data_IF_291995019544
#
_entry.id   IF_291995019544
#
_cell.length_a   1.000
_cell.length_b   1.000
_cell.length_c   1.000
_cell.angle_alpha   90.00
_cell.angle_beta   90.00
_cell.angle_gamma   90.00
#
_symmetry.space_group_name_H-M   'P 1'
#
loop_
_entity.id
_entity.type
_entity.pdbx_description
1 polymer ?
#
# COMPACT_ATOMS: atom_id res chain seq x y z
N UNK A 1 -3.08 19.14 -3.47
CA UNK A 1 -2.22 18.62 -2.92
C UNK A 1 -0.94 19.60 -3.19
N UNK A 2 -0.41 19.02 -2.53
CA UNK A 2 1.76 19.73 -2.81
C UNK A 2 1.89 18.50 -3.46
N UNK A 3 2.69 18.82 -4.29
CA UNK A 3 3.44 17.92 -5.39
C UNK A 3 4.87 17.53 -4.42
N UNK A 4 5.36 18.32 -3.94
CA UNK A 4 6.43 17.51 -2.99
C UNK A 4 5.72 16.53 -2.04
N UNK A 5 4.76 16.85 -1.19
CA UNK A 5 3.98 15.55 0.07
C UNK A 5 3.63 14.60 -0.74
N UNK A 6 2.91 14.42 -2.42
CA UNK A 6 2.81 13.37 -3.53
C UNK A 6 3.93 12.74 -3.46
N UNK A 7 5.13 13.29 -3.50
CA UNK A 7 6.32 12.65 -4.45
C UNK A 7 6.57 12.03 -3.07
N UNK A 8 6.68 12.62 -1.95
CA UNK A 8 7.23 11.64 -0.30
C UNK A 8 6.31 10.52 -0.08
N UNK A 9 4.66 10.65 -0.37
CA UNK A 9 4.51 9.70 -0.25
C UNK A 9 4.43 8.39 -1.26
N UNK A 10 4.35 8.61 -2.81
CA UNK A 10 4.86 7.73 -3.80
C UNK A 10 5.80 7.19 -3.50
N UNK A 11 7.01 7.80 -3.05
CA UNK A 11 8.39 7.41 -2.20
C UNK A 11 8.79 6.38 -1.07
N UNK A 12 7.50 7.11 -0.42
CA UNK A 12 7.46 5.58 0.84
C UNK A 12 6.74 4.77 0.60
N UNK A 13 5.76 5.03 -0.41
CA UNK A 13 5.29 3.26 -1.24
C UNK A 13 6.81 2.67 -1.84
N UNK A 14 7.30 3.18 -2.40
CA UNK A 14 8.22 2.38 -3.49
C UNK A 14 9.23 1.87 -2.26
N UNK A 15 9.94 2.39 -1.68
CA UNK A 15 10.15 1.98 -0.34
C UNK A 15 9.67 0.93 0.42
N UNK A 16 8.39 1.04 0.92
CA UNK A 16 7.80 -0.05 1.63
C UNK A 16 7.92 -1.50 0.64
N UNK A 17 7.74 -1.35 -0.72
CA UNK A 17 7.60 -2.70 -1.45
C UNK A 17 8.72 -3.46 -1.67
N UNK A 18 9.85 -2.41 -1.56
CA UNK A 18 11.25 -2.97 -1.60
C UNK A 18 11.81 -3.61 -0.04
N UNK A 19 11.74 -3.04 0.79
CA UNK A 19 11.68 -3.37 2.30
C UNK A 19 11.11 -4.63 2.62
N UNK A 20 9.43 -4.59 2.64
CA UNK A 20 9.02 -5.87 2.55
C UNK A 20 9.21 -6.91 1.26
N UNK A 21 9.71 -6.96 0.70
CA UNK A 21 9.54 -7.59 -0.33
C UNK A 21 8.77 -8.31 -0.81
N UNK A 22 7.26 -7.81 -1.10
CA UNK A 22 6.15 -8.41 -1.43
C UNK A 22 6.24 -9.09 -2.72
N UNK A 23 6.83 -9.04 -3.30
CA UNK A 23 6.51 -9.50 -4.82
C UNK A 23 7.39 -10.69 -4.62
N UNK A 24 8.54 -11.25 -3.68
CA UNK A 24 9.14 -12.46 -3.06
C UNK A 24 8.14 -13.03 -2.37
N UNK A 25 7.25 -12.49 -1.52
CA UNK A 25 6.49 -12.89 -0.68
C UNK A 25 5.31 -13.22 -1.05
N UNK A 26 4.72 -13.03 -2.05
CA UNK A 26 3.60 -13.47 -2.99
C UNK A 26 3.62 -13.97 -3.83
N UNK A 27 5.05 -14.44 -3.90
CA UNK A 27 5.45 -15.50 -5.12
C UNK A 27 6.02 -16.92 -4.32
N UNK A 28 6.38 -16.54 -3.05
CA UNK A 28 6.32 -17.48 -2.14
C UNK A 28 5.21 -18.31 -1.75
N UNK A 29 3.61 -17.60 -1.20
CA UNK A 29 2.44 -17.84 -1.30
C UNK A 29 1.89 -18.91 -2.77
N UNK A 30 2.26 -18.23 -3.80
CA UNK A 30 1.67 -18.85 -4.66
C UNK A 30 2.61 -20.17 -5.64
N UNK A 31 3.67 -19.77 -5.05
CA UNK A 31 4.18 -21.55 -5.71
C UNK A 31 3.91 -22.71 -4.54
N UNK A 32 3.71 -22.31 -2.92
CA UNK A 32 3.24 -23.64 -2.09
C UNK A 32 1.89 -23.52 -1.92
N UNK A 33 1.00 -22.77 -3.06
CA UNK A 33 -0.55 -23.29 -2.98
C UNK A 33 -0.10 -24.01 -4.45
N UNK A 34 0.33 -23.98 -5.70
CA UNK A 34 0.36 -24.63 -6.44
C UNK A 34 1.25 -26.25 -5.58
N UNK A 35 1.97 -26.19 -5.14
CA UNK A 35 2.24 -27.59 -4.56
C UNK A 35 1.40 -28.13 -3.56
N UNK A 36 0.27 -27.27 -2.99
CA UNK A 36 -0.69 -28.26 -1.80
C UNK A 36 -2.14 -29.03 -3.30
N UNK A 37 -1.80 -28.08 -4.05
CA UNK A 37 -2.94 -27.90 -4.96
C UNK A 37 -2.49 -29.97 -5.96
N UNK A 38 -1.32 -29.70 -6.34
CA UNK A 38 -0.59 -30.80 -6.90
C UNK A 38 0.07 -32.18 -6.34
N UNK A 39 0.44 -31.55 -5.39
CA UNK A 39 0.64 -32.83 -4.40
C UNK A 39 0.08 -32.78 -3.15
N UNK A 40 -1.40 -32.93 -2.62
CA UNK A 40 -1.85 -32.56 -1.87
C UNK A 40 -0.93 -33.52 -0.31
N UNK A 41 -0.67 -33.58 0.39
CA UNK A 41 -0.22 -34.01 2.19
C UNK A 41 -0.07 -32.56 3.03
N UNK A 42 0.03 -32.92 4.30
CA UNK A 42 0.60 -32.60 5.11
C UNK A 42 1.87 -32.02 5.20
N UNK A 43 2.44 -31.78 4.35
CA UNK A 43 3.99 -31.17 4.42
C UNK A 43 3.38 -29.63 3.72
N UNK A 44 2.98 -30.17 2.45
CA UNK A 44 2.44 -28.80 1.49
C UNK A 44 1.66 -27.70 2.11
N UNK A 45 0.33 -28.60 2.81
CA UNK A 45 -0.67 -27.93 3.55
C UNK A 45 0.51 -27.16 4.36
N UNK A 46 1.26 -27.21 5.07
CA UNK A 46 1.97 -26.45 6.57
C UNK A 46 2.83 -25.43 5.75
N UNK A 47 3.42 -25.88 4.56
CA UNK A 47 4.17 -25.36 3.55
C UNK A 47 3.43 -23.75 2.99
N UNK A 48 2.45 -24.08 2.48
CA UNK A 48 1.43 -22.77 2.56
C UNK A 48 0.98 -22.06 3.95
N UNK A 49 0.74 -22.39 4.80
CA UNK A 49 0.43 -22.18 6.02
C UNK A 49 1.39 -20.88 6.75
N UNK A 50 2.19 -21.50 6.72
CA UNK A 50 3.73 -21.17 6.87
C UNK A 50 4.11 -19.06 5.81
N UNK A 51 3.63 -20.03 4.76
CA UNK A 51 4.20 -18.70 3.52
C UNK A 51 2.97 -17.35 3.97
N UNK A 52 1.70 -18.17 3.84
CA UNK A 52 0.53 -17.31 4.51
C UNK A 52 1.24 -16.47 5.30
N UNK A 53 1.10 -17.17 6.81
CA UNK A 53 1.07 -16.34 7.52
C UNK A 53 2.22 -15.43 8.02
N UNK A 54 3.74 -15.77 7.32
CA UNK A 54 4.54 -14.75 6.90
C UNK A 54 4.22 -13.93 6.51
N UNK A 55 3.35 -13.69 5.54
CA UNK A 55 3.43 -12.81 4.44
C UNK A 55 2.29 -11.59 5.45
N UNK A 56 1.20 -12.26 6.04
CA UNK A 56 0.33 -11.52 6.16
C UNK A 56 0.98 -10.93 7.60
N UNK A 57 1.51 -11.24 8.68
CA UNK A 57 2.59 -10.49 9.39
C UNK A 57 3.19 -9.89 8.81
N UNK A 58 4.42 -9.36 8.08
CA UNK A 58 4.96 -8.54 7.31
C UNK A 58 4.00 -7.58 6.95
N UNK A 59 2.29 -7.82 6.48
CA UNK A 59 1.78 -6.95 5.91
C UNK A 59 1.09 -6.18 7.17
N UNK A 60 1.10 -6.39 8.21
CA UNK A 60 0.79 -6.02 9.21
C UNK A 60 1.77 -4.98 10.01
N UNK A 61 2.87 -5.78 9.82
CA UNK A 61 3.78 -4.45 10.10
C UNK A 61 4.24 -3.20 9.40
N UNK A 62 3.64 -3.43 7.98
CA UNK A 62 3.85 -2.19 7.19
C UNK A 62 4.05 -0.75 8.01
N UNK A 63 4.68 0.00 7.25
CA UNK A 63 4.95 1.55 7.45
C UNK A 63 3.63 2.20 7.19
N UNK A 64 2.99 1.63 5.98
CA UNK A 64 1.81 2.27 5.45
C UNK A 64 0.21 2.33 6.48
N UNK A 65 0.65 1.06 7.64
CA UNK A 65 -0.31 1.12 8.12
C UNK A 65 -0.43 2.45 9.41
N UNK A 66 0.85 2.56 9.76
CA UNK A 66 0.90 3.81 11.11
C UNK A 66 1.18 5.29 10.43
N UNK A 67 1.27 5.33 9.46
CA UNK A 67 1.51 6.39 8.15
C UNK A 67 0.69 7.75 8.35
N UNK A 68 1.28 8.76 8.76
CA UNK A 68 0.40 10.01 8.93
C UNK A 68 -0.76 10.18 8.08
N UNK A 69 -2.11 10.97 8.69
CA UNK A 69 -3.32 11.23 8.02
C UNK A 69 -3.38 11.92 6.90
N UNK A 70 -2.23 12.34 6.45
CA UNK A 70 -2.14 13.44 5.24
C UNK A 70 -1.58 12.73 4.08
N UNK A 71 -0.67 11.89 3.95
CA UNK A 71 -0.51 10.68 3.19
C UNK A 71 -1.25 9.67 3.58
N UNK A 72 -2.04 8.76 4.31
CA UNK A 72 -2.56 8.11 4.39
C UNK A 72 -3.70 8.20 3.41
N UNK A 73 -4.65 10.11 2.92
CA UNK A 73 -5.20 10.61 2.32
C UNK A 73 -4.73 10.29 0.92
N UNK A 74 -3.49 10.51 0.40
CA UNK A 74 -2.79 9.94 -0.69
C UNK A 74 -3.17 8.80 -1.10
N UNK A 75 -2.85 7.83 0.32
CA UNK A 75 -2.79 6.58 -0.90
C UNK A 75 -4.31 6.05 -1.26
N UNK A 76 -5.43 6.80 -0.39
CA UNK A 76 -6.49 6.14 -0.60
C UNK A 76 -7.18 6.82 -1.79
N UNK A 77 -6.20 8.31 -2.28
CA UNK A 77 -6.80 9.00 -3.38
C UNK A 77 -6.20 8.45 -4.60
N UNK A 78 -5.23 7.66 -5.02
CA UNK A 78 -4.37 6.88 -5.73
C UNK A 78 -4.88 5.38 -6.18
N UNK A 79 -5.74 5.41 -4.87
CA UNK A 79 -5.99 3.57 -4.80
C UNK A 79 -4.94 2.53 -4.30
N UNK A 80 -3.92 3.09 -3.47
CA UNK A 80 -2.97 2.21 -3.47
C UNK A 80 -3.44 1.65 -1.79
N UNK A 81 -4.14 1.63 -0.75
CA UNK A 81 -4.99 1.06 0.55
C UNK A 81 -4.95 0.31 0.11
N UNK A 82 -5.73 -0.60 -1.09
CA UNK A 82 -5.77 -1.54 -1.24
C UNK A 82 -4.14 -2.87 -1.78
N UNK A 83 -3.63 -2.43 -2.03
CA UNK A 83 -2.50 -3.00 -2.33
C UNK A 83 -1.56 -2.69 -1.25
N UNK A 84 -0.94 -1.85 0.00
CA UNK A 84 0.18 -1.81 0.88
C UNK A 84 -1.01 -2.57 2.15
N UNK A 85 0.34 -2.79 3.03
CA UNK A 85 -0.42 -3.36 4.08
C UNK A 85 -1.38 -3.75 4.89
N UNK A 86 -2.36 -3.52 5.64
CA UNK A 86 -3.23 -4.32 5.93
C UNK A 86 -4.47 -4.23 5.27
N UNK A 87 -4.88 -3.08 4.12
CA UNK A 87 -5.50 -3.52 3.24
C UNK A 87 -5.26 -4.62 2.53
N UNK A 88 -3.82 -4.38 1.78
CA UNK A 88 -3.56 -6.04 1.26
C UNK A 88 -3.75 -6.92 2.16
N UNK A 89 -3.45 -6.97 2.86
CA UNK A 89 -3.43 -8.43 4.06
C UNK A 89 -5.16 -9.01 3.89
N UNK A 90 -5.92 -7.94 4.26
CA UNK A 90 -7.30 -7.89 4.63
C UNK A 90 -7.71 -8.99 2.80
N UNK A 91 -7.39 -7.82 1.74
CA UNK A 91 -7.80 -8.63 0.39
C UNK A 91 -7.07 -9.95 0.27
N UNK A 92 -6.11 -10.47 0.44
CA UNK A 92 -5.57 -11.87 0.66
C UNK A 92 -6.17 -12.82 1.56
N UNK A 93 -6.56 -12.40 2.30
CA UNK A 93 -7.64 -13.06 3.61
C UNK A 93 -8.42 -13.29 3.22
N UNK A 94 -9.29 -12.30 2.55
CA UNK A 94 -10.93 -12.46 2.03
C UNK A 94 -10.68 -13.50 0.51
N UNK A 95 -9.62 -13.55 -0.47
CA UNK A 95 -9.70 -14.10 -1.42
C UNK A 95 -10.15 -15.88 -0.75
N UNK A 96 -8.96 -16.24 0.21
CA UNK A 96 -8.68 -17.00 0.56
C UNK A 96 -10.09 -17.74 0.86
N UNK A 97 -10.35 -17.08 1.72
CA UNK A 97 -11.83 -17.35 2.68
C UNK A 97 -13.22 -17.73 1.72
N UNK A 98 -13.22 -16.92 1.25
CA UNK A 98 -14.50 -16.97 -0.22
C UNK A 98 -13.60 -18.26 -0.75
N UNK A 99 -12.83 -18.88 -1.14
CA UNK A 99 -12.73 -19.72 -2.68
C UNK A 99 -12.18 -20.96 -1.34
N UNK A 100 -12.53 -21.24 -0.20
CA UNK A 100 -12.49 -22.69 0.18
C UNK A 100 -12.81 -23.70 -0.17
N UNK A 101 -13.81 -23.47 -1.28
CA UNK A 101 -14.62 -24.93 -1.89
C UNK A 101 -13.49 -25.08 -3.12
N UNK A 102 -12.83 -24.75 -3.17
CA UNK A 102 -11.70 -25.12 -4.78
C UNK A 102 -10.70 -24.37 -4.34
N UNK A 103 -9.37 -24.59 -4.46
CA UNK A 103 -7.90 -24.04 -4.53
C UNK A 103 -7.80 -24.17 -5.74
N UNK A 104 -8.39 -24.85 -6.74
CA UNK A 104 -7.83 -24.05 -8.59
C UNK A 104 -8.18 -22.45 -8.17
N UNK A 105 -9.34 -22.29 -7.78
CA UNK A 105 -9.63 -21.41 -8.48
C UNK A 105 -9.27 -20.06 -7.58
N UNK A 106 -9.43 -20.77 -6.24
CA UNK A 106 -8.08 -19.39 -5.34
C UNK A 106 -6.62 -19.15 -5.63
N UNK A 107 -6.20 -19.97 -6.49
CA UNK A 107 -4.84 -19.97 -7.04
C UNK A 107 -5.08 -19.08 -8.22
N UNK A 108 -6.06 -19.14 -9.41
CA UNK A 108 -6.51 -18.06 -10.42
C UNK A 108 -6.71 -16.89 -10.00
N UNK A 109 -7.48 -16.51 -9.07
CA UNK A 109 -7.63 -15.22 -8.43
C UNK A 109 -6.32 -14.80 -8.00
N UNK A 110 -5.84 -15.70 -6.97
CA UNK A 110 -4.48 -14.99 -6.08
C UNK A 110 -3.69 -14.46 -7.21
N UNK A 111 -3.15 -15.38 -8.41
CA UNK A 111 -2.28 -15.16 -9.86
C UNK A 111 -2.68 -13.43 -10.53
N UNK A 112 -4.37 -13.39 -10.28
CA UNK A 112 -4.92 -12.02 -11.17
C UNK A 112 -4.60 -10.98 -10.15
N UNK A 113 -4.61 -11.03 -8.40
CA UNK A 113 -4.14 -10.11 -7.64
C UNK A 113 -2.77 -9.74 -7.38
N UNK A 114 -1.94 -10.75 -7.71
CA UNK A 114 -0.63 -10.56 -7.78
C UNK A 114 0.17 -9.80 -8.71
N UNK A 115 -0.44 -10.06 -10.39
CA UNK A 115 -0.38 -9.28 -11.40
C UNK A 115 -1.22 -8.22 -11.36
N UNK A 116 -1.83 -7.61 -10.64
CA UNK A 116 -2.60 -6.12 -10.09
C UNK A 116 -1.63 -5.41 -9.81
N UNK A 117 -0.77 -6.09 -8.47
CA UNK A 117 -0.03 -5.68 -7.41
C UNK A 117 1.79 -5.37 -8.34
N UNK A 118 1.74 -6.10 -9.16
CA UNK A 118 2.94 -5.98 -9.88
C UNK A 118 2.65 -4.75 -10.74
N UNK A 119 2.01 -4.58 -11.37
CA UNK A 119 1.46 -3.51 -12.57
C UNK A 119 1.41 -2.41 -11.62
N UNK A 120 0.79 -2.52 -10.43
CA UNK A 120 0.36 -0.93 -9.64
C UNK A 120 1.90 -0.63 -8.94
N UNK A 121 2.91 -1.36 -8.54
CA UNK A 121 3.91 -1.12 -8.11
C UNK A 121 5.25 -0.74 -9.03
N UNK A 122 4.94 -1.63 -10.60
CA UNK A 122 5.49 -0.83 -11.58
C UNK A 122 5.40 0.56 -11.71
N UNK A 123 3.93 0.95 -11.78
CA UNK A 123 3.40 2.74 -11.95
C UNK A 123 4.56 2.94 -10.23
N UNK A 124 3.96 2.75 -9.48
CA UNK A 124 4.80 3.75 -8.54
C UNK A 124 6.44 3.86 -8.47
N UNK A 125 7.44 2.75 -8.87
CA UNK A 125 8.51 3.14 -9.19
C UNK A 125 8.54 3.97 -10.15
N UNK A 126 7.98 3.91 -11.37
CA UNK A 126 7.97 4.85 -12.86
C UNK A 126 7.99 6.30 -12.47
N UNK A 127 6.90 6.86 -10.98
CA UNK A 127 6.31 7.84 -10.55
C UNK A 127 7.90 8.15 -9.71
N UNK A 128 8.32 7.61 -9.14
CA UNK A 128 9.39 8.31 -8.10
C UNK A 128 10.21 8.40 -8.95
N UNK A 129 10.68 7.12 -9.82
CA UNK A 129 11.75 7.67 -10.69
C UNK A 129 12.03 8.79 -11.74
N UNK A 130 10.29 9.23 -12.25
CA UNK A 130 10.37 10.45 -12.86
C UNK A 130 10.73 11.48 -12.52
N UNK A 131 9.92 11.47 -11.16
CA UNK A 131 10.24 12.58 -10.14
C UNK A 131 11.31 13.35 -9.67
N UNK A 132 11.85 12.21 -9.02
CA UNK A 132 13.56 12.44 -9.03
C UNK A 132 14.03 12.46 -10.08
N UNK A 133 14.31 12.10 -11.37
CA UNK A 133 14.69 12.99 -12.51
C UNK A 133 14.20 14.38 -12.81
N UNK A 134 13.17 14.91 -12.52
CA UNK A 134 12.85 15.83 -12.65
C UNK A 134 13.68 16.94 -11.40
N UNK A 135 14.34 16.37 -10.48
CA UNK A 135 14.85 17.07 -9.35
C UNK A 135 14.22 17.61 -8.60
N UNK A 136 12.71 17.03 -8.35
CA UNK A 136 11.69 17.55 -7.56
C UNK A 136 11.79 16.96 -5.77
N UNK A 137 12.35 17.78 -5.10
CA UNK A 137 12.07 17.59 -4.06
C UNK A 137 11.18 16.84 -3.19
N UNK A 138 11.13 16.08 -2.23
CA UNK A 138 9.79 15.79 -1.94
C UNK A 138 10.31 16.40 -0.13
N UNK A 139 9.03 16.31 0.36
CA UNK A 139 8.84 16.63 1.82
C UNK A 139 9.03 15.93 2.12
N UNK A 140 10.20 15.42 3.06
CA UNK A 140 10.31 14.43 4.18
C UNK A 140 10.13 15.62 5.48
N UNK A 141 9.06 15.00 6.56
CA UNK A 141 9.16 15.50 7.66
C UNK A 141 10.28 14.99 8.43
N UNK A 142 11.35 15.20 9.20
CA UNK A 142 12.58 14.36 10.06
C UNK A 142 11.69 14.18 11.64
N UNK A 143 12.01 13.35 12.18
CA UNK A 143 11.63 13.27 13.47
C UNK A 143 11.73 14.61 14.46
N UNK A 144 10.55 15.03 14.92
CA UNK A 144 10.31 16.58 15.66
C UNK A 144 9.58 17.29 14.96
N UNK A 145 10.00 17.20 13.66
CA UNK A 145 9.12 18.31 12.88
C UNK A 145 8.05 17.72 12.63
N UNK A 146 6.86 18.82 12.42
CA UNK A 146 5.15 18.69 12.51
C UNK A 146 5.23 19.48 11.28
N UNK A 147 4.40 19.34 10.65
CA UNK A 147 3.13 19.75 9.61
C UNK A 147 1.94 19.98 10.03
N UNK A 148 1.57 21.13 9.91
CA UNK A 148 0.19 21.75 10.78
C UNK A 148 -0.42 22.28 9.56
N UNK A 149 -1.42 21.46 8.58
CA UNK A 149 -1.94 21.08 7.51
C UNK A 149 -3.84 22.38 8.01
N UNK A 150 -4.10 23.05 7.97
CA UNK A 150 -5.69 23.45 7.85
C UNK A 150 -6.10 23.80 6.64
N UNK A 151 -7.28 22.98 6.73
CA UNK A 151 -8.22 22.98 5.14
C UNK A 151 -9.45 23.44 5.74
N UNK A 152 -9.49 24.52 4.94
CA UNK A 152 -10.77 25.93 5.95
C UNK A 152 -11.36 26.14 4.20
N UNK A 153 -12.69 25.61 4.94
CA UNK A 153 -13.81 25.30 3.29
C UNK A 153 -14.10 26.78 2.71
N UNK A 154 -14.01 26.74 1.48
CA UNK A 154 -13.88 27.94 0.79
C UNK A 154 -15.01 28.54 0.86
N UNK A 155 -16.00 28.52 1.63
CA UNK A 155 -17.75 29.39 2.00
C UNK A 155 -17.15 29.91 3.08
N UNK A 156 -16.00 29.70 3.90
CA UNK A 156 -15.79 30.51 5.42
C UNK A 156 -15.18 31.15 4.72
N UNK A 157 -13.29 31.31 4.21
CA UNK A 157 -12.44 31.98 3.40
C UNK A 157 -12.67 32.76 2.29
N UNK A 158 -13.66 32.29 1.41
CA UNK A 158 -13.51 33.13 -0.41
C UNK A 158 -12.43 32.61 -0.96
N UNK A 159 -11.96 33.01 -2.10
CA UNK A 159 -10.99 32.77 -2.70
C UNK A 159 -9.26 33.07 -2.27
N UNK A 160 -9.60 34.13 -1.28
CA UNK A 160 -8.38 34.46 -0.48
C UNK A 160 -7.88 34.82 0.69
N UNK A 161 -7.09 34.78 1.14
CA UNK A 161 -6.87 34.79 2.78
C UNK A 161 -6.93 35.49 3.10
N UNK A 162 -7.12 36.88 2.30
CA UNK A 162 -7.47 38.04 3.22
C UNK A 162 -8.41 38.01 4.63
N UNK A 163 -9.55 37.28 3.99
CA UNK A 163 -10.99 37.29 5.10
C UNK A 163 -10.39 36.70 6.16
N UNK A 164 -9.71 35.56 6.56
CA UNK A 164 -8.96 35.11 7.91
C UNK A 164 -8.73 36.33 9.02
N UNK A 165 -8.37 37.79 8.50
CA UNK A 165 -8.68 38.92 9.63
C UNK A 165 -9.63 39.43 10.53
N UNK A 166 -11.04 38.70 10.15
CA UNK A 166 -12.08 39.41 10.57
C UNK A 166 -12.22 38.88 12.30
N UNK A 167 -12.11 37.98 12.43
CA UNK A 167 -12.64 37.66 13.94
C UNK A 167 -11.42 37.49 14.97
N UNK A 168 -11.12 39.08 15.49
CA UNK A 168 -10.58 39.28 16.57
C UNK A 168 -11.72 39.32 18.12
N UNK A 169 -11.84 38.08 18.93
CA UNK A 169 -12.42 37.95 20.06
C UNK A 169 -11.64 39.25 20.56
#
# INVERSE_FOLDING_TARGET
MNLGRFHAAIHSLNNEFQEINIAQLLAQIQAALKQSINTPNASTAEAFKASYTKTIVALSEASSNTTFPTRKKIFEDIGADRFIGNGLANKITSLFSENQITPANALAEFQTLVQQIDQFYKRITVLDDTFGAMELEYDDLEAGQFEIGLSLPRSVVGSTAVRLKAEQI
#
